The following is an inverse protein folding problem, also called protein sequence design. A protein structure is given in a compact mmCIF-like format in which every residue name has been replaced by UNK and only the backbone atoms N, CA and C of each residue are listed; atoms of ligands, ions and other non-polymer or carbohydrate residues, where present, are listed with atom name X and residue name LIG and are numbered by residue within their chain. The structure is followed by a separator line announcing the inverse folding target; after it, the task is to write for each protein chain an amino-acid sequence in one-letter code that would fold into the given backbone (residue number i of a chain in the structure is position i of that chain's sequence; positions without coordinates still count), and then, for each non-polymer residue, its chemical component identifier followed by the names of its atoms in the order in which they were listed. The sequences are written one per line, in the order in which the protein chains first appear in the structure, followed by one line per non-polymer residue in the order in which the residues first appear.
data_IF_126555550133
#
_entry.id   IF_126555550133
#
_cell.length_a   1.000
_cell.length_b   1.000
_cell.length_c   1.000
_cell.angle_alpha   90.00
_cell.angle_beta   90.00
_cell.angle_gamma   90.00
#
_symmetry.space_group_name_H-M   'P 1'
#
loop_
_entity.id
_entity.type
_entity.pdbx_description
1 polymer ?
#
# COMPACT_ATOMS: atom_id res chain seq x y z
N UNK A 1 14.03 3.71 -12.77
CA UNK A 1 14.70 5.13 -13.08
C UNK A 1 13.58 6.39 -12.88
N UNK A 2 12.24 6.35 -12.61
CA UNK A 2 11.19 7.15 -12.31
C UNK A 2 10.75 7.46 -11.00
N UNK A 3 11.21 6.57 -9.81
CA UNK A 3 11.15 7.05 -8.53
C UNK A 3 12.69 7.51 -8.02
N UNK A 4 13.61 7.28 -8.50
CA UNK A 4 15.17 7.88 -8.21
C UNK A 4 15.05 9.46 -9.07
N UNK A 5 14.14 9.55 -9.47
CA UNK A 5 14.68 10.96 -9.79
C UNK A 5 13.47 11.77 -9.34
N UNK A 6 12.30 11.44 -8.65
CA UNK A 6 11.57 12.04 -7.85
C UNK A 6 12.62 12.29 -6.47
N UNK A 7 13.12 11.20 -5.99
CA UNK A 7 14.13 11.27 -4.60
C UNK A 7 14.85 12.15 -4.92
N UNK A 8 15.57 12.81 -6.36
CA UNK A 8 16.41 13.84 -6.13
C UNK A 8 16.00 15.22 -6.43
N UNK A 9 14.88 15.09 -6.39
CA UNK A 9 14.37 16.47 -6.11
C UNK A 9 13.86 17.16 -4.70
N UNK A 10 13.98 18.39 -4.98
CA UNK A 10 13.99 19.30 -3.14
C UNK A 10 12.27 18.89 -3.12
N UNK A 11 11.98 18.27 -2.19
CA UNK A 11 10.77 17.86 -1.31
C UNK A 11 10.32 19.09 -1.23
N UNK A 12 8.92 19.41 -1.69
CA UNK A 12 7.83 20.32 -1.17
C UNK A 12 7.17 19.60 -0.44
N UNK A 13 7.10 18.83 0.68
CA UNK A 13 6.05 17.94 1.21
C UNK A 13 4.60 18.13 0.63
N UNK A 14 4.55 18.62 -0.34
CA UNK A 14 3.20 18.44 -0.89
C UNK A 14 2.71 17.71 -2.10
N UNK A 15 3.13 16.77 -2.57
CA UNK A 15 3.60 15.98 -3.79
C UNK A 15 2.64 14.78 -3.23
N UNK A 16 1.56 14.18 -4.12
CA UNK A 16 0.92 13.16 -4.03
C UNK A 16 1.47 12.18 -5.32
N UNK A 17 2.28 10.77 -4.37
CA UNK A 17 2.86 9.63 -5.74
C UNK A 17 1.66 8.61 -5.55
N UNK A 18 1.42 8.38 -6.85
CA UNK A 18 0.61 7.48 -7.12
C UNK A 18 1.51 6.50 -7.76
N UNK A 19 1.29 5.00 -7.08
CA UNK A 19 2.05 4.38 -7.75
C UNK A 19 0.87 2.16 -8.10
N UNK A 20 1.46 2.18 -8.97
CA UNK A 20 0.65 0.83 -9.17
C UNK A 20 1.09 -0.83 -9.43
N UNK A 21 0.92 -1.33 -8.35
CA UNK A 21 1.84 -2.73 -8.52
C UNK A 21 3.14 -2.32 -8.28
N UNK A 22 3.74 -1.61 -7.73
CA UNK A 22 5.15 -1.41 -7.65
C UNK A 22 6.25 -2.66 -7.06
N UNK A 23 5.69 -3.67 -6.74
CA UNK A 23 6.32 -4.62 -6.29
C UNK A 23 6.14 -5.93 -7.24
N UNK A 24 5.58 -5.55 -8.52
CA UNK A 24 5.73 -6.67 -9.07
C UNK A 24 7.17 -7.25 -10.10
N UNK A 25 7.34 -8.13 -9.67
CA UNK A 25 9.01 -8.40 -10.76
C UNK A 25 9.73 -8.17 -9.60
N UNK A 26 9.87 -7.55 -8.18
CA UNK A 26 11.13 -7.29 -7.35
C UNK A 26 10.78 -9.08 -6.15
N UNK A 27 12.32 -9.16 -6.20
CA UNK A 27 12.64 -10.36 -4.56
C UNK A 27 12.38 -9.29 -3.54
N UNK A 28 12.43 -10.37 -2.70
CA UNK A 28 12.03 -9.99 -1.41
C UNK A 28 12.84 -8.96 -0.46
N UNK A 29 14.26 -8.85 -0.92
CA UNK A 29 14.96 -7.71 -0.12
C UNK A 29 14.71 -6.60 -0.95
N UNK A 30 14.76 -6.46 -2.51
CA UNK A 30 13.92 -5.27 -2.95
C UNK A 30 13.32 -4.46 -2.41
N UNK A 31 12.17 -5.41 -2.28
CA UNK A 31 10.59 -4.90 -1.48
C UNK A 31 11.02 -4.20 -0.50
N UNK A 32 11.96 -4.38 0.23
CA UNK A 32 12.22 -3.65 1.49
C UNK A 32 12.81 -2.74 1.52
N UNK A 33 13.70 -2.17 0.42
CA UNK A 33 14.56 -1.61 -0.18
C UNK A 33 13.51 -0.44 -0.81
N UNK A 34 12.65 -0.82 -1.40
CA UNK A 34 11.52 0.08 -1.92
C UNK A 34 10.70 0.74 -0.54
N UNK A 35 10.32 -0.33 0.68
CA UNK A 35 9.24 0.27 1.26
C UNK A 35 10.26 1.30 2.17
N UNK A 36 11.52 1.50 2.24
CA UNK A 36 12.17 2.25 3.11
C UNK A 36 12.24 3.54 2.32
N UNK A 37 12.32 3.66 1.21
CA UNK A 37 12.44 4.90 -0.01
C UNK A 37 11.03 5.10 0.42
N UNK A 38 9.81 4.54 -0.01
CA UNK A 38 8.37 5.04 0.47
C UNK A 38 8.61 5.53 1.86
N UNK A 39 8.44 5.15 2.80
CA UNK A 39 8.44 6.11 4.30
C UNK A 39 9.16 7.26 3.96
N UNK A 40 10.74 7.32 3.57
CA UNK A 40 11.06 8.37 3.38
C UNK A 40 10.65 9.55 2.69
N UNK A 41 10.16 9.38 2.13
CA UNK A 41 8.93 10.38 0.74
C UNK A 41 8.06 10.81 1.60
N UNK A 42 7.16 9.30 2.46
CA UNK A 42 5.59 10.09 3.43
C UNK A 42 6.29 10.84 4.74
N UNK A 43 7.53 10.64 4.91
CA UNK A 43 8.35 11.08 6.50
C UNK A 43 8.79 12.76 5.96
N UNK A 44 9.27 13.00 4.85
CA UNK A 44 9.14 14.48 4.35
C UNK A 44 8.09 15.28 4.08
N UNK A 45 6.86 14.46 4.45
CA UNK A 45 5.55 14.87 4.12
C UNK A 45 4.58 14.56 3.19
N UNK A 46 4.98 14.29 2.55
CA UNK A 46 4.50 13.78 0.96
C UNK A 46 3.29 13.08 1.19
N UNK A 47 2.15 12.39 0.33
CA UNK A 47 1.28 11.16 0.43
C UNK A 47 1.96 10.30 -0.59
N UNK A 48 1.76 9.06 -0.45
CA UNK A 48 1.29 8.36 -1.32
C UNK A 48 0.05 7.05 -1.24
N UNK A 49 -0.03 6.82 -2.57
CA UNK A 49 -0.93 5.68 -2.42
C UNK A 49 -0.84 4.69 -3.38
N UNK A 50 -0.42 3.64 -2.89
CA UNK A 50 -0.36 2.55 -3.67
C UNK A 50 -1.38 1.33 -3.74
N UNK A 51 -1.29 1.15 -5.04
CA UNK A 51 -2.18 -0.55 -5.15
C UNK A 51 -1.49 -1.92 -5.36
N UNK A 52 -1.38 -2.60 -4.64
CA UNK A 52 -1.10 -3.44 -4.09
C UNK A 52 -1.74 -5.00 -3.95
N UNK A 53 -1.16 -5.92 -4.28
CA UNK A 53 -1.70 -7.55 -3.61
C UNK A 53 -0.57 -7.90 -2.74
N UNK A 54 0.64 -7.50 -2.34
CA UNK A 54 1.80 -8.01 -1.64
C UNK A 54 1.33 -7.36 -0.08
N UNK A 55 1.24 -8.57 0.56
CA UNK A 55 1.00 -8.06 1.90
C UNK A 55 1.94 -7.87 2.64
N UNK A 56 2.82 -8.29 2.44
CA UNK A 56 4.49 -7.80 3.39
C UNK A 56 4.49 -5.76 3.19
N UNK A 57 3.58 -5.66 2.05
CA UNK A 57 3.81 -3.68 1.63
C UNK A 57 2.14 -3.28 2.36
N UNK A 58 1.11 -4.29 2.11
CA UNK A 58 0.12 -3.47 2.82
C UNK A 58 0.15 -4.25 4.01
N UNK A 59 0.68 -4.72 4.86
CA UNK A 59 0.84 -4.87 6.37
C UNK A 59 1.39 -3.43 7.06
N UNK A 60 2.40 -2.66 6.54
CA UNK A 60 2.97 -1.55 6.75
C UNK A 60 2.31 -0.22 6.39
N UNK A 61 1.23 -0.47 5.90
CA UNK A 61 0.44 0.45 5.57
C UNK A 61 0.13 1.47 6.77
N UNK A 62 0.05 2.45 6.41
CA UNK A 62 -0.82 3.76 7.43
C UNK A 62 -2.38 3.65 7.37
N UNK A 63 -2.99 3.72 6.23
CA UNK A 63 -3.71 3.33 5.84
C UNK A 63 -4.08 2.45 4.82
N UNK A 64 -5.46 1.79 4.85
CA UNK A 64 -5.48 0.90 3.88
C UNK A 64 -7.18 1.21 3.44
N UNK A 65 -7.35 1.26 1.86
CA UNK A 65 -9.02 1.11 1.29
C UNK A 65 -8.95 -0.24 0.45
N UNK A 66 -10.05 -0.73 1.14
CA UNK A 66 -9.98 -3.05 0.52
C UNK A 66 -11.77 -2.56 -0.28
N UNK A 67 -10.96 -2.69 -1.56
CA UNK A 67 -12.37 -2.77 -2.25
C UNK A 67 -12.53 -4.59 -2.68
N UNK A 68 -13.80 -4.70 -3.54
CA UNK A 68 -14.59 -6.01 -3.61
C UNK A 68 -16.01 -5.87 -3.89
N UNK A 69 -16.61 -7.01 -3.05
CA UNK A 69 -15.99 -8.30 -2.83
C UNK A 69 -15.52 -9.11 -3.51
N UNK A 70 -15.72 -8.60 -4.88
CA UNK A 70 -14.98 -9.88 -6.11
C UNK A 70 -14.36 -8.57 -7.22
N UNK A 71 -14.02 -9.16 -8.11
CA UNK A 71 -13.82 -8.66 -9.25
C UNK A 71 -15.05 -8.61 -10.66
N UNK A 72 -14.78 -7.74 -11.03
CA UNK A 72 -15.77 -7.24 -12.38
C UNK A 72 -16.70 -6.47 -11.94
N UNK A 73 -17.85 -7.34 -12.37
CA UNK A 73 -19.30 -6.64 -12.04
C UNK A 73 -19.70 -6.91 -10.45
N UNK A 74 -18.80 -8.06 -9.93
CA UNK A 74 -19.20 -8.23 -8.12
C UNK A 74 -18.47 -7.79 -7.70
N UNK A 75 -17.57 -6.55 -8.07
CA UNK A 75 -16.63 -5.39 -6.87
C UNK A 75 -17.27 -3.71 -7.50
N UNK A 76 -16.33 -3.46 -6.98
CA UNK A 76 -16.53 -2.07 -6.86
C UNK A 76 -17.20 -1.09 -6.33
N UNK A 77 -17.25 -1.98 -4.93
CA UNK A 77 -17.75 -1.00 -3.17
C UNK A 77 -16.33 -1.23 -2.64
N UNK A 78 -16.38 -0.26 -1.41
CA UNK A 78 -14.96 0.03 -0.91
C UNK A 78 -16.04 -0.92 0.46
N UNK A 79 -15.53 -1.87 1.01
CA UNK A 79 -15.57 -2.96 1.69
C UNK A 79 -15.07 -2.16 3.04
N UNK A 80 -14.03 -1.50 3.60
CA UNK A 80 -13.66 -1.19 4.74
C UNK A 80 -12.58 -0.19 4.46
N UNK A 81 -12.19 0.84 4.98
CA UNK A 81 -11.04 1.73 5.23
C UNK A 81 -10.58 1.92 6.84
N UNK A 82 -9.58 1.90 6.63
CA UNK A 82 -9.02 1.50 7.90
C UNK A 82 -7.64 1.60 8.46
N UNK A 83 -7.05 1.58 9.22
CA UNK A 83 -5.64 1.20 9.64
C UNK A 83 -5.37 -0.34 9.40
N UNK A 84 -4.23 -1.04 9.37
CA UNK A 84 -4.13 -2.70 8.75
C UNK A 84 -4.93 -3.64 9.53
N UNK A 85 -5.07 -3.01 10.99
CA UNK A 85 -5.71 -3.72 11.73
C UNK A 85 -7.26 -3.68 11.95
N UNK A 86 -7.78 -2.59 11.47
CA UNK A 86 -9.22 -2.22 11.06
C UNK A 86 -9.53 -3.49 10.33
N UNK A 87 -8.50 -3.05 9.10
CA UNK A 87 -9.26 -3.96 7.90
C UNK A 87 -9.22 -5.20 8.26
N UNK A 88 -8.21 -5.86 8.98
CA UNK A 88 -8.19 -7.44 9.38
C UNK A 88 -9.31 -7.41 10.13
N UNK A 89 -10.43 -6.93 10.89
CA UNK A 89 -11.25 -7.76 11.70
C UNK A 89 -12.32 -7.50 10.69
N UNK A 90 -12.25 -7.37 9.20
CA UNK A 90 -13.41 -6.82 8.35
C UNK A 90 -13.62 -8.77 7.80
N UNK A 91 -14.54 -9.11 7.91
CA UNK A 91 -15.18 -11.15 7.43
C UNK A 91 -15.33 -10.65 6.00
N UNK A 92 -15.87 -9.58 5.64
CA UNK A 92 -16.65 -9.53 4.03
C UNK A 92 -15.04 -9.25 3.23
N UNK A 93 -13.89 -8.99 3.32
CA UNK A 93 -13.08 -8.76 3.05
C UNK A 93 -11.73 -10.18 2.45
N UNK A 94 -11.72 -10.02 1.40
CA UNK A 94 -10.59 -10.98 1.10
C UNK A 94 -9.13 -10.86 1.50
N UNK A 95 -8.83 -9.79 1.52
CA UNK A 95 -7.48 -8.76 2.15
C UNK A 95 -7.06 -9.60 3.74
N UNK A 96 -8.78 -8.79 4.24
CA UNK A 96 -8.37 -9.03 6.14
C UNK A 96 -8.23 -10.33 5.81
N UNK A 97 -9.12 -11.37 5.73
CA UNK A 97 -8.54 -12.87 5.82
C UNK A 97 -7.10 -13.53 5.69
N UNK A 98 -6.41 -12.84 4.90
CA UNK A 98 -4.58 -12.83 4.80
C UNK A 98 -4.43 -11.83 5.47
N UNK A 99 -4.60 -10.37 5.98
CA UNK A 99 -3.41 -9.70 7.14
C UNK A 99 -3.81 -10.00 7.95
N UNK A 100 -4.99 -10.41 8.41
CA UNK A 100 -4.94 -10.97 10.39
C UNK A 100 -3.92 -11.61 10.93
N UNK A 101 -3.37 -13.03 9.98
CA UNK A 101 -2.51 -13.53 10.50
C UNK A 101 -0.98 -12.80 10.95
N UNK A 102 -0.66 -11.82 10.06
CA UNK A 102 0.54 -11.09 10.03
C UNK A 102 0.68 -9.95 10.66
N UNK A 103 -0.71 -9.93 11.34
CA UNK A 103 -0.20 -8.57 12.77
C UNK A 103 -0.39 -9.34 13.69
N UNK A 104 0.49 -10.22 14.03
CA UNK A 104 0.35 -10.95 14.91
C UNK A 104 1.72 -11.32 16.10
#
# INVERSE_FOLDING_TARGET
MKLARELSKRGTGQTLYILDEPTTGLHFADIQQLLDVLHQLRDQGNTIVVIEHNLDVIKTADWIVDLGPEGGSGGGEILVSGTPETVAECEASHTARFLKPMLK
#
